data_IF_433860700781
#
_entry.id   IF_433860700781
#
_cell.length_a   1.000
_cell.length_b   1.000
_cell.length_c   1.000
_cell.angle_alpha   90.00
_cell.angle_beta   90.00
_cell.angle_gamma   90.00
#
_symmetry.space_group_name_H-M   'P 1'
#
loop_
_entity.id
_entity.type
_entity.pdbx_description
1 polymer ?
#
# COMPACT_ATOMS: atom_id res chain seq x y z
N UNK A 1 32.21 -11.33 8.26
CA UNK A 1 33.38 -11.27 8.53
C UNK A 1 33.77 -12.77 8.92
N UNK A 2 34.83 -13.36 8.32
CA UNK A 2 35.81 -14.27 8.56
C UNK A 2 36.97 -14.70 9.54
N UNK A 3 37.19 -14.75 10.80
CA UNK A 3 37.93 -14.89 11.24
C UNK A 3 37.82 -16.28 12.28
N UNK A 4 39.07 -16.92 12.07
CA UNK A 4 39.88 -18.02 12.58
C UNK A 4 39.52 -18.08 14.45
N UNK A 5 40.01 -16.59 15.06
CA UNK A 5 40.44 -16.32 16.59
C UNK A 5 38.88 -15.82 16.55
N UNK A 6 38.48 -16.48 17.95
CA UNK A 6 37.38 -15.59 18.76
C UNK A 6 38.05 -14.32 19.13
N UNK A 7 39.20 -14.42 20.16
CA UNK A 7 39.78 -13.04 20.49
C UNK A 7 39.42 -11.95 19.56
N UNK A 8 39.79 -12.15 18.32
CA UNK A 8 39.45 -11.05 17.12
C UNK A 8 38.30 -10.60 16.73
N UNK A 9 37.57 -12.20 16.74
CA UNK A 9 35.79 -11.54 16.95
C UNK A 9 35.51 -10.75 18.20
N UNK A 10 35.39 -10.90 19.39
CA UNK A 10 35.26 -9.83 20.53
C UNK A 10 35.85 -8.46 20.29
N UNK A 11 37.11 -8.58 19.78
CA UNK A 11 37.51 -6.58 19.44
C UNK A 11 36.45 -6.68 18.32
N UNK A 12 36.54 -6.96 17.51
CA UNK A 12 35.77 -6.15 16.74
C UNK A 12 34.67 -5.98 16.92
N UNK A 13 33.63 -6.32 17.90
CA UNK A 13 32.40 -6.57 18.29
C UNK A 13 32.14 -5.18 19.29
N UNK A 14 33.58 -5.06 20.08
CA UNK A 14 33.85 -4.16 21.10
C UNK A 14 33.95 -2.64 20.16
N UNK A 15 34.63 -3.13 19.07
CA UNK A 15 35.03 -1.73 18.33
C UNK A 15 33.80 -1.00 17.50
N UNK A 16 32.71 -2.16 16.59
CA UNK A 16 31.75 -2.06 16.51
C UNK A 16 31.04 -1.14 17.36
N UNK A 17 30.61 -1.34 18.57
CA UNK A 17 29.54 -0.79 19.85
C UNK A 17 30.49 0.48 20.24
N UNK A 18 31.55 0.76 20.45
CA UNK A 18 32.35 2.49 20.58
C UNK A 18 31.88 2.93 18.68
N UNK A 19 32.38 2.66 17.76
CA UNK A 19 31.64 3.44 16.97
C UNK A 19 30.63 4.21 16.84
N UNK A 20 29.73 3.16 17.64
CA UNK A 20 28.11 3.65 17.45
C UNK A 20 27.45 3.56 18.46
N UNK A 21 28.18 4.46 19.28
CA UNK A 21 28.18 5.10 21.03
C UNK A 21 27.65 6.33 20.98
N UNK A 22 28.07 6.80 20.15
CA UNK A 22 27.35 8.96 19.24
C UNK A 22 26.55 8.57 18.53
N UNK A 23 25.97 7.45 18.19
CA UNK A 23 24.53 7.67 17.06
C UNK A 23 23.30 7.94 17.92
N UNK A 24 22.71 8.88 17.68
CA UNK A 24 21.27 9.78 18.09
C UNK A 24 20.47 8.31 18.16
N UNK A 25 20.46 7.65 17.12
CA UNK A 25 19.47 6.33 17.20
C UNK A 25 20.11 5.34 17.99
N UNK A 26 19.11 4.40 18.64
CA UNK A 26 19.21 3.42 19.08
C UNK A 26 20.01 2.40 18.38
N UNK A 27 21.08 1.54 19.17
CA UNK A 27 21.35 0.64 18.35
C UNK A 27 21.84 -0.57 18.87
N UNK A 28 21.65 -1.15 18.44
CA UNK A 28 21.86 -3.01 18.87
C UNK A 28 22.23 -3.79 17.92
N UNK A 29 23.89 -4.18 18.75
CA UNK A 29 24.99 -4.78 18.14
C UNK A 29 24.54 -6.35 18.41
N UNK A 30 24.62 -7.66 17.57
CA UNK A 30 24.71 -8.92 17.89
C UNK A 30 26.25 -9.12 18.25
N UNK A 31 26.17 -10.46 18.31
CA UNK A 31 27.52 -11.28 18.43
C UNK A 31 27.90 -12.07 16.88
N UNK A 32 29.65 -11.87 16.40
CA UNK A 32 29.64 -12.45 14.99
C UNK A 32 29.11 -13.93 15.71
N UNK A 33 27.90 -14.19 14.50
CA UNK A 33 27.74 -15.83 14.10
C UNK A 33 28.89 -16.84 13.61
N UNK A 34 28.64 -17.99 14.12
CA UNK A 34 29.52 -18.80 13.55
C UNK A 34 29.98 -19.08 11.72
N UNK A 35 28.88 -18.22 11.18
CA UNK A 35 28.86 -17.91 9.88
C UNK A 35 29.29 -16.62 9.40
N UNK A 36 30.04 -15.89 10.38
CA UNK A 36 30.65 -14.88 9.91
C UNK A 36 29.93 -13.69 9.68
N UNK A 37 28.31 -13.67 10.33
CA UNK A 37 27.45 -13.15 10.42
C UNK A 37 27.48 -11.98 11.27
N UNK A 38 27.75 -10.91 11.33
CA UNK A 38 27.01 -9.57 12.41
C UNK A 38 25.92 -8.69 12.03
N UNK A 39 24.86 -9.23 13.05
CA UNK A 39 23.93 -8.51 13.06
C UNK A 39 23.79 -7.01 13.35
N UNK A 40 23.29 -5.55 12.72
CA UNK A 40 23.34 -4.84 13.22
C UNK A 40 21.42 -4.24 13.23
N UNK A 41 21.17 -3.48 14.12
CA UNK A 41 19.80 -3.39 14.08
C UNK A 41 19.73 -1.72 14.54
N UNK A 42 19.44 -0.67 13.90
CA UNK A 42 19.54 0.78 14.43
C UNK A 42 17.88 1.38 13.91
N UNK A 43 17.58 2.06 14.71
CA UNK A 43 16.09 2.73 14.88
C UNK A 43 16.28 3.66 14.16
N UNK A 44 15.07 4.15 13.21
CA UNK A 44 15.09 4.35 12.34
C UNK A 44 14.48 6.17 12.92
N UNK A 45 14.90 7.28 12.73
CA UNK A 45 14.77 8.32 13.42
C UNK A 45 13.71 9.10 12.63
N UNK A 46 14.06 9.09 11.41
CA UNK A 46 13.40 9.84 10.19
C UNK A 46 12.77 8.54 8.93
N UNK A 47 11.99 9.07 8.08
CA UNK A 47 11.53 8.31 6.97
C UNK A 47 13.01 8.68 5.92
N UNK A 48 13.03 7.53 5.25
CA UNK A 48 14.37 7.62 3.89
C UNK A 48 13.91 9.14 3.65
N UNK A 49 14.98 9.56 2.49
CA UNK A 49 14.60 10.61 2.01
C UNK A 49 14.14 10.53 0.71
N UNK A 50 14.07 9.31 0.17
CA UNK A 50 13.11 8.51 -0.84
C UNK A 50 11.58 8.55 -0.63
N UNK A 51 11.31 8.32 0.52
CA UNK A 51 10.19 8.50 1.01
C UNK A 51 9.63 9.48 1.45
N UNK A 52 10.02 10.44 1.63
CA UNK A 52 10.31 11.75 1.97
C UNK A 52 9.65 12.55 0.61
N UNK A 53 10.50 12.35 -0.38
CA UNK A 53 10.29 13.11 -1.56
C UNK A 53 9.54 12.68 -2.83
N UNK A 54 9.81 11.35 -2.41
CA UNK A 54 9.22 10.45 -3.71
C UNK A 54 7.54 10.24 -3.32
N UNK A 55 7.01 9.64 -4.46
CA UNK A 55 5.50 9.05 -4.30
C UNK A 55 5.89 7.75 -5.26
N UNK A 56 4.80 6.55 -4.92
CA UNK A 56 4.73 5.20 -4.87
C UNK A 56 4.21 5.49 -6.14
N UNK A 57 4.84 4.62 -7.41
CA UNK A 57 4.17 4.47 -8.15
C UNK A 57 2.55 4.46 -8.58
N UNK A 58 1.81 5.04 -9.27
CA UNK A 58 0.26 4.18 -9.51
C UNK A 58 0.37 3.36 -10.12
N UNK A 59 1.05 3.32 -11.07
CA UNK A 59 0.79 2.18 -12.32
C UNK A 59 1.62 0.68 -11.92
N UNK A 60 2.91 0.85 -10.75
CA UNK A 60 2.90 -0.88 -10.58
C UNK A 60 3.42 -0.75 -8.65
N UNK A 61 2.85 0.41 -8.24
CA UNK A 61 2.60 0.21 -6.62
C UNK A 61 3.97 0.16 -5.82
N UNK A 62 4.81 0.21 -6.48
CA UNK A 62 6.54 0.23 -6.25
C UNK A 62 6.78 -1.48 -6.60
N UNK A 63 6.18 -2.32 -6.91
CA UNK A 63 6.66 -3.19 -7.76
C UNK A 63 7.86 -3.15 -8.19
N UNK A 64 8.29 -2.36 -9.25
CA UNK A 64 8.97 -1.81 -10.34
C UNK A 64 8.84 -2.68 -11.85
N UNK A 65 7.29 -3.59 -11.60
CA UNK A 65 7.05 -4.19 -13.16
C UNK A 65 5.75 -4.00 -13.16
N UNK A 66 5.24 -3.85 -14.35
CA UNK A 66 3.47 -4.25 -14.85
C UNK A 66 3.24 -5.33 -15.30
N UNK A 67 2.05 -5.67 -14.86
CA UNK A 67 1.51 -7.27 -15.40
C UNK A 67 1.45 -7.04 -17.03
N UNK A 68 1.30 -7.69 -17.79
CA UNK A 68 0.84 -7.75 -19.70
C UNK A 68 -0.57 -7.93 -19.54
N UNK A 69 -0.77 -7.62 -20.49
CA UNK A 69 -2.59 -7.29 -20.71
C UNK A 69 -3.00 -9.12 -20.45
N UNK A 70 -2.13 -10.01 -21.11
CA UNK A 70 -3.10 -11.90 -20.90
C UNK A 70 -2.46 -12.17 -19.15
N UNK A 71 -1.82 -11.65 -18.52
CA UNK A 71 -1.66 -11.63 -17.58
C UNK A 71 -2.57 -11.51 -16.95
N UNK A 72 -3.34 -9.97 -16.62
CA UNK A 72 -4.10 -9.16 -15.96
C UNK A 72 -5.48 -9.84 -16.23
N UNK A 73 -5.57 -9.91 -17.91
CA UNK A 73 -7.10 -10.52 -17.83
C UNK A 73 -7.24 -12.21 -17.36
N UNK A 74 -6.39 -12.37 -17.08
CA UNK A 74 -5.91 -14.07 -16.63
C UNK A 74 -6.45 -13.71 -14.58
N UNK A 75 -5.83 -12.89 -14.39
CA UNK A 75 -5.82 -12.63 -12.74
C UNK A 75 -7.43 -12.15 -12.81
N UNK A 76 -8.13 -11.17 -13.62
CA UNK A 76 -9.69 -10.62 -13.62
C UNK A 76 -10.39 -12.21 -13.57
N UNK A 77 -9.76 -12.95 -14.33
CA UNK A 77 -11.29 -14.14 -14.95
C UNK A 77 -10.45 -15.00 -13.07
N UNK A 78 -9.44 -15.23 -12.56
CA UNK A 78 -9.64 -15.81 -11.41
C UNK A 78 -10.18 -15.25 -10.27
N UNK A 79 -9.99 -13.54 -9.89
CA UNK A 79 -10.77 -12.99 -9.27
C UNK A 79 -12.51 -13.32 -9.50
N UNK A 80 -12.80 -13.36 -10.80
CA UNK A 80 -14.47 -14.02 -10.87
C UNK A 80 -14.52 -14.63 -10.38
N UNK A 81 -13.86 -15.80 -10.35
CA UNK A 81 -13.85 -17.22 -10.27
C UNK A 81 -14.17 -17.32 -8.90
N UNK A 82 -13.20 -16.75 -8.09
CA UNK A 82 -13.18 -16.54 -6.21
C UNK A 82 -14.78 -15.59 -5.98
N UNK A 83 -14.94 -14.89 -6.39
CA UNK A 83 -16.09 -14.40 -5.79
C UNK A 83 -17.31 -14.49 -6.22
N UNK A 84 -17.17 -15.60 -7.20
CA UNK A 84 -18.52 -16.60 -7.53
C UNK A 84 -18.89 -18.20 -7.04
N UNK A 85 -17.58 -18.30 -6.29
CA UNK A 85 -17.53 -19.07 -5.25
C UNK A 85 -17.79 -19.04 -3.74
N UNK A 86 -17.21 -17.90 -3.63
CA UNK A 86 -17.25 -17.27 -2.20
C UNK A 86 -18.70 -17.09 -1.80
N UNK A 87 -19.46 -16.65 -2.67
CA UNK A 87 -20.85 -16.03 -2.39
C UNK A 87 -21.61 -17.43 -2.96
N UNK A 88 -22.73 -17.43 -2.36
CA UNK A 88 -24.04 -17.78 -2.63
C UNK A 88 -25.15 -17.48 -3.36
N UNK A 89 -25.06 -16.14 -3.09
CA UNK A 89 -26.03 -15.30 -3.38
C UNK A 89 -25.09 -14.22 -4.84
N UNK A 90 -25.96 -15.25 -5.90
CA UNK A 90 -25.54 -14.68 -6.95
C UNK A 90 -26.46 -13.72 -7.94
N UNK A 91 -25.47 -12.28 -7.35
CA UNK A 91 -25.80 -11.00 -8.27
C UNK A 91 -24.95 -10.86 -9.76
N UNK A 92 -25.71 -9.97 -10.09
CA UNK A 92 -25.04 -9.62 -11.66
C UNK A 92 -23.35 -8.84 -11.14
N UNK A 93 -22.53 -8.90 -12.19
CA UNK A 93 -21.23 -8.85 -11.47
C UNK A 93 -20.76 -7.66 -12.91
N UNK A 94 -20.31 -6.61 -12.57
CA UNK A 94 -19.68 -5.44 -13.59
C UNK A 94 -18.19 -5.39 -13.13
N UNK A 95 -17.60 -5.61 -14.48
CA UNK A 95 -16.33 -5.38 -14.35
C UNK A 95 -15.71 -3.91 -14.97
N UNK A 96 -15.06 -3.18 -14.83
CA UNK A 96 -14.53 -2.02 -15.56
C UNK A 96 -12.93 -1.92 -15.47
N UNK A 97 -12.17 -1.98 -16.78
CA UNK A 97 -10.84 -1.73 -17.03
C UNK A 97 -10.67 -0.58 -18.09
N UNK A 98 -9.11 -0.58 -18.21
CA UNK A 98 -8.63 -0.01 -19.59
C UNK A 98 -9.55 -0.46 -20.94
N UNK A 99 -9.51 0.22 -21.65
CA UNK A 99 -10.13 -0.59 -23.25
C UNK A 99 -9.94 -1.29 -23.72
N UNK A 100 -8.11 -1.18 -23.67
CA UNK A 100 -7.55 -2.86 -24.07
C UNK A 100 -7.44 -4.10 -23.43
N UNK A 101 -7.96 -4.30 -21.90
CA UNK A 101 -7.83 -5.11 -21.27
C UNK A 101 -9.33 -5.91 -21.44
N UNK A 102 -10.43 -4.58 -21.62
CA UNK A 102 -11.69 -5.58 -21.78
C UNK A 102 -12.22 -5.94 -23.35
N UNK A 103 -11.50 -5.57 -24.40
CA UNK A 103 -11.00 -5.63 -25.64
C UNK A 103 -10.31 -7.08 -25.60
N UNK A 104 -9.33 -7.57 -25.40
CA UNK A 104 -8.89 -8.43 -24.79
C UNK A 104 -9.65 -9.78 -24.35
N UNK A 105 -10.16 -9.61 -23.30
CA UNK A 105 -11.00 -10.40 -22.48
C UNK A 105 -12.69 -10.52 -23.20
N UNK A 106 -13.26 -9.48 -23.91
CA UNK A 106 -14.37 -9.82 -25.38
C UNK A 106 -14.16 -11.05 -26.40
N UNK A 107 -12.82 -10.80 -26.50
CA UNK A 107 -12.34 -11.51 -27.77
C UNK A 107 -11.85 -12.64 -27.38
N UNK A 108 -10.68 -12.70 -26.40
CA UNK A 108 -9.81 -13.88 -26.47
C UNK A 108 -10.08 -14.51 -25.16
N UNK A 109 -10.82 -14.27 -24.30
CA UNK A 109 -11.56 -15.10 -23.13
C UNK A 109 -13.38 -15.26 -23.14
N UNK A 110 -13.40 -14.56 -24.14
CA UNK A 110 -15.04 -14.78 -24.33
C UNK A 110 -15.71 -16.30 -24.08
N UNK A 111 -15.57 -16.93 -24.00
CA UNK A 111 -15.77 -18.31 -24.07
C UNK A 111 -16.21 -18.65 -22.63
N UNK A 112 -14.37 -18.48 -21.60
CA UNK A 112 -14.40 -18.59 -20.43
C UNK A 112 -15.67 -17.77 -19.89
N UNK A 113 -15.62 -16.30 -20.00
CA UNK A 113 -16.73 -15.51 -19.66
C UNK A 113 -18.32 -16.24 -20.01
N UNK A 114 -18.70 -17.21 -20.54
CA UNK A 114 -19.75 -17.35 -21.40
C UNK A 114 -20.15 -18.91 -20.37
N UNK A 115 -19.17 -19.16 -20.44
CA UNK A 115 -18.56 -20.76 -19.08
C UNK A 115 -19.39 -20.59 -18.16
N UNK A 116 -18.72 -19.02 -17.39
CA UNK A 116 -18.77 -18.95 -15.79
C UNK A 116 -20.23 -18.56 -15.91
N UNK A 117 -20.60 -17.46 -16.53
CA UNK A 117 -22.21 -17.30 -16.87
C UNK A 117 -23.43 -18.23 -16.57
N UNK A 118 -23.13 -19.11 -17.91
CA UNK A 118 -23.57 -20.30 -17.65
C UNK A 118 -23.46 -21.31 -16.55
N UNK A 119 -22.60 -21.36 -16.00
CA UNK A 119 -22.07 -22.44 -14.75
C UNK A 119 -23.39 -21.94 -13.45
N UNK A 120 -22.90 -20.40 -13.19
CA UNK A 120 -23.21 -19.37 -11.63
C UNK A 120 -24.85 -19.06 -12.14
N UNK A 121 -25.39 -18.95 -13.43
CA UNK A 121 -26.43 -18.58 -13.62
C UNK A 121 -26.31 -16.54 -13.69
N UNK A 122 -25.69 -15.77 -13.88
CA UNK A 122 -25.25 -14.45 -13.41
C UNK A 122 -25.12 -13.95 -15.29
N UNK A 123 -25.32 -12.58 -14.72
CA UNK A 123 -24.49 -11.96 -16.00
C UNK A 123 -23.32 -10.99 -15.91
N UNK A 124 -22.33 -11.10 -16.27
CA UNK A 124 -21.69 -10.85 -16.26
C UNK A 124 -21.00 -9.36 -17.18
N UNK A 125 -20.82 -8.13 -16.82
CA UNK A 125 -21.19 -6.64 -17.50
C UNK A 125 -19.35 -6.54 -17.68
N UNK A 126 -19.21 -6.25 -18.40
CA UNK A 126 -17.61 -5.82 -19.39
C UNK A 126 -17.36 -4.52 -19.31
N UNK A 127 -17.40 -3.22 -19.03
CA UNK A 127 -17.21 -2.19 -19.47
C UNK A 127 -15.88 -1.33 -19.46
N UNK A 128 -15.61 -1.04 -20.86
CA UNK A 128 -14.64 -0.10 -21.38
C UNK A 128 -14.69 0.84 -20.56
N UNK A 129 -13.65 1.26 -20.04
CA UNK A 129 -13.51 2.29 -19.39
C UNK A 129 -11.91 3.45 -19.39
N UNK A 130 -12.47 4.30 -20.62
CA UNK A 130 -11.35 5.71 -21.16
C UNK A 130 -10.55 6.45 -20.10
N UNK A 131 -10.83 6.49 -19.21
CA UNK A 131 -10.52 7.05 -17.69
C UNK A 131 -9.80 6.22 -16.79
N UNK A 132 -10.00 5.11 -17.20
CA UNK A 132 -9.04 4.22 -15.90
C UNK A 132 -8.07 3.87 -16.88
N UNK A 133 -6.25 4.17 -16.12
CA UNK A 133 -5.27 3.54 -17.20
C UNK A 133 -4.72 2.16 -16.52
N UNK A 134 -4.46 1.26 -17.15
CA UNK A 134 -3.67 0.18 -17.26
C UNK A 134 -2.61 0.12 -16.02
N UNK A 135 -2.53 -0.63 -15.53
CA UNK A 135 -3.37 -1.64 -15.01
C UNK A 135 -4.38 -2.33 -13.87
N UNK A 136 -5.14 -0.95 -13.76
CA UNK A 136 -6.34 -0.81 -12.92
C UNK A 136 -7.39 -1.47 -13.33
N UNK A 137 -8.03 -1.77 -12.65
CA UNK A 137 -9.64 -2.52 -12.81
C UNK A 137 -10.08 -2.52 -11.62
N UNK A 138 -11.72 -2.09 -11.71
CA UNK A 138 -12.62 -2.44 -10.34
C UNK A 138 -13.49 -4.11 -11.07
N UNK A 139 -14.26 -4.48 -9.90
CA UNK A 139 -15.10 -5.69 -10.20
C UNK A 139 -15.70 -5.47 -8.96
N UNK A 140 -17.49 -4.77 -9.68
CA UNK A 140 -18.42 -4.47 -9.02
C UNK A 140 -19.74 -5.76 -8.29
N UNK A 141 -19.79 -6.09 -7.66
CA UNK A 141 -21.22 -7.18 -7.23
C UNK A 141 -22.58 -6.42 -7.26
N UNK A 142 -23.52 -6.27 -8.20
CA UNK A 142 -24.71 -5.86 -7.21
C UNK A 142 -25.27 -6.97 -7.02
N UNK A 143 -25.45 -6.33 -5.72
CA UNK A 143 -26.74 -6.88 -4.77
C UNK A 143 -28.16 -7.21 -5.11
N UNK A 144 -28.47 -8.05 -5.84
CA UNK A 144 -30.14 -8.60 -6.08
C UNK A 144 -31.45 -7.40 -6.63
N UNK A 145 -32.08 -7.96 -7.70
CA UNK A 145 -33.65 -7.26 -7.56
C UNK A 145 -33.81 -5.48 -7.95
N UNK A 146 -32.88 -5.34 -8.09
CA UNK A 146 -33.08 -3.18 -8.92
C UNK A 146 -32.47 -3.49 -9.96
N UNK A 147 -32.73 -3.95 -11.25
CA UNK A 147 -32.81 -3.96 -12.44
C UNK A 147 -32.75 -2.23 -12.86
N UNK A 148 -31.84 -1.44 -12.26
CA UNK A 148 -31.44 -0.46 -13.05
C UNK A 148 -31.49 -0.52 -13.96
N UNK A 149 -31.91 -0.46 -15.24
CA UNK A 149 -31.86 -0.35 -16.67
C UNK A 149 -31.06 1.13 -16.99
N UNK A 150 -29.93 1.12 -16.10
CA UNK A 150 -29.08 2.17 -15.95
C UNK A 150 -28.05 1.49 -17.83
N UNK A 151 -28.71 2.04 -18.79
CA UNK A 151 -27.64 1.65 -19.76
C UNK A 151 -26.05 1.86 -19.36
N UNK A 152 -25.47 0.41 -19.77
CA UNK A 152 -23.71 0.24 -19.84
C UNK A 152 -23.10 1.69 -20.14
N UNK A 153 -23.28 2.35 -21.04
CA UNK A 153 -22.44 3.32 -20.81
C UNK A 153 -22.32 4.79 -19.82
N UNK A 154 -23.52 4.06 -19.23
CA UNK A 154 -23.99 5.54 -17.79
C UNK A 154 -23.02 5.02 -16.63
N UNK A 155 -23.41 3.96 -16.59
CA UNK A 155 -22.59 3.30 -15.86
C UNK A 155 -21.04 3.38 -15.28
N UNK A 156 -20.34 3.56 -16.33
CA UNK A 156 -18.73 4.41 -16.42
C UNK A 156 -18.34 5.14 -15.65
N UNK A 157 -17.74 4.99 -14.36
CA UNK A 157 -17.04 6.19 -13.58
C UNK A 157 -16.11 6.72 -14.19
N UNK A 158 -16.65 8.38 -14.13
CA UNK A 158 -15.76 9.37 -14.64
C UNK A 158 -14.56 9.50 -13.32
N UNK A 159 -13.72 10.07 -13.29
CA UNK A 159 -12.42 10.51 -12.16
C UNK A 159 -13.56 11.73 -11.62
N UNK A 160 -13.73 11.34 -10.20
CA UNK A 160 -14.22 12.85 -9.75
C UNK A 160 -12.89 13.67 -10.08
N UNK A 161 -13.01 14.91 -10.59
CA UNK A 161 -11.83 15.72 -10.63
C UNK A 161 -12.56 16.64 -8.90
N UNK A 162 -11.18 15.85 -8.21
CA UNK A 162 -11.00 16.64 -6.86
C UNK A 162 -10.06 17.73 -6.88
N UNK A 163 -10.76 18.87 -6.74
CA UNK A 163 -9.97 20.52 -7.25
C UNK A 163 -9.09 20.59 -6.06
N UNK A 164 -8.97 19.36 -4.60
CA UNK A 164 -8.00 19.43 -3.88
C UNK A 164 -6.98 18.39 -3.92
N UNK A 165 -6.05 18.28 -4.78
CA UNK A 165 -5.03 17.59 -5.30
C UNK A 165 -3.68 18.74 -4.60
N UNK A 166 -3.83 19.30 -3.65
CA UNK A 166 -2.76 19.76 -3.06
C UNK A 166 -2.98 19.71 -1.31
N UNK A 167 -3.19 17.94 -1.05
CA UNK A 167 -2.74 17.70 0.23
C UNK A 167 -2.29 16.11 0.52
N UNK A 168 -0.50 16.07 -0.11
CA UNK A 168 0.18 15.57 0.82
C UNK A 168 1.16 16.29 1.71
N UNK A 169 0.23 16.70 2.49
CA UNK A 169 0.97 16.16 4.01
C UNK A 169 0.52 15.30 4.40
N UNK A 170 0.98 13.38 4.22
CA UNK A 170 0.74 12.45 4.63
C UNK A 170 1.17 12.65 6.58
N UNK A 171 -0.21 12.93 7.33
CA UNK A 171 -0.19 13.05 8.79
C UNK A 171 1.53 11.99 9.03
N UNK A 172 2.14 12.57 9.61
CA UNK A 172 3.24 11.67 10.18
C UNK A 172 2.88 11.00 10.85
N UNK A 173 3.17 9.39 10.38
CA UNK A 173 2.65 8.51 11.69
C UNK A 173 3.27 8.62 12.95
N UNK A 174 2.03 8.78 13.78
CA UNK A 174 1.50 8.86 15.21
C UNK A 174 2.22 8.03 15.36
N UNK A 175 3.62 7.47 16.25
CA UNK A 175 3.74 6.39 17.19
C UNK A 175 2.76 5.97 17.95
N UNK A 176 2.23 4.42 18.09
CA UNK A 176 1.29 3.96 18.33
C UNK A 176 1.52 4.38 20.45
N UNK A 177 3.03 5.01 20.64
CA UNK A 177 3.27 5.03 21.67
C UNK A 177 3.17 6.53 21.85
N UNK A 178 2.15 7.08 22.62
CA UNK A 178 2.21 8.81 22.85
C UNK A 178 3.21 8.61 23.92
N UNK A 179 4.62 8.93 24.05
CA UNK A 179 5.14 9.71 25.35
C UNK A 179 5.02 10.89 25.71
N UNK A 180 4.21 10.34 26.76
CA UNK A 180 3.88 11.74 27.77
C UNK A 180 4.73 12.84 27.87
N UNK A 181 4.55 13.69 27.17
CA UNK A 181 5.52 14.79 27.38
C UNK A 181 5.16 15.36 28.64
N UNK A 182 6.01 15.39 29.54
CA UNK A 182 6.02 16.29 30.26
C UNK A 182 5.66 17.57 30.50
N UNK A 183 4.32 17.97 30.66
CA UNK A 183 4.16 19.57 30.95
C UNK A 183 5.25 20.02 31.68
N UNK A 184 5.74 20.57 31.20
CA UNK A 184 6.66 22.15 31.92
C UNK A 184 5.92 22.94 31.47
N UNK A 185 5.32 23.26 33.12
CA UNK A 185 4.47 24.61 32.93
C UNK A 185 5.38 25.64 33.39
N UNK A 186 5.68 26.47 32.61
CA UNK A 186 6.36 27.87 32.62
C UNK A 186 6.30 28.39 34.13
N UNK A 187 6.97 28.17 34.91
CA UNK A 187 6.48 29.19 36.35
C UNK A 187 6.15 30.81 35.87
N UNK A 188 5.01 30.70 35.82
CA UNK A 188 4.27 32.53 35.55
C UNK A 188 5.34 33.16 36.96
N UNK A 189 5.93 34.16 36.04
CA UNK A 189 6.50 35.31 36.95
C UNK A 189 5.37 36.32 38.28
N UNK A 190 5.29 35.69 39.02
CA UNK A 190 4.60 36.77 40.08
C UNK A 190 5.43 38.50 40.08
N UNK A 191 4.48 39.53 38.99
CA UNK A 191 4.57 41.15 39.22
C UNK A 191 4.34 40.92 40.48
N UNK A 192 5.19 41.75 41.17
CA UNK A 192 4.96 42.45 42.52
C UNK A 192 4.85 43.48 42.47
N UNK A 193 3.39 43.82 43.43
CA UNK A 193 2.61 44.96 42.65
C UNK A 193 2.96 45.74 43.67
N UNK A 194 4.64 46.46 44.03
CA UNK A 194 4.87 46.94 45.05
C UNK A 194 5.71 48.18 44.98
N UNK A 195 4.94 49.95 44.72
CA UNK A 195 6.07 51.01 44.57
C UNK A 195 4.59 51.74 44.57
N UNK A 196 3.57 52.50 45.68
CA UNK A 196 3.16 53.62 45.83
C UNK A 196 3.45 54.43 47.14
N UNK A 197 4.17 54.49 47.23
CA UNK A 197 4.42 55.96 48.74
C UNK A 197 5.35 56.76 48.30
#
# INVERSE_FOLDING_TARGET
>A
IDMASEANRTSIEKLMEKATANDRARVQIGTISRFGLLELSRQRLMNSVLESTGKTCSVCNGSGTTPTIPSLSLRIIRQLEDNLNSNKNNGDITIQSSVEVITYLLNEKRQNITDMETKHNIKITLLPNQYMHFPHYTVNKQKGNKSSHHKSFQAISKPQENPNVINYIDKPDIPAISTNQPSTKMPEKKVSFMSKL
#
